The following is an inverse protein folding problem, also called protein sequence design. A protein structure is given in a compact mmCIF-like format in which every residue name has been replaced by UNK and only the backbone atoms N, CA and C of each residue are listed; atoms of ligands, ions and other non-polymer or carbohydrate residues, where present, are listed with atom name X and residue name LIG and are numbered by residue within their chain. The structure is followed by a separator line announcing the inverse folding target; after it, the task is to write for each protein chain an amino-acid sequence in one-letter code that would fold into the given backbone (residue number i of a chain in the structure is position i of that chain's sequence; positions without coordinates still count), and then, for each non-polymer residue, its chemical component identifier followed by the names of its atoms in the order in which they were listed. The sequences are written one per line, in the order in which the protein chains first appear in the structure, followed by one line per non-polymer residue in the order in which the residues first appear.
data_IF_411558275038
#
_entry.id   IF_411558275038
#
_cell.length_a   1.000
_cell.length_b   1.000
_cell.length_c   1.000
_cell.angle_alpha   90.00
_cell.angle_beta   90.00
_cell.angle_gamma   90.00
#
_symmetry.space_group_name_H-M   'P 1'
#
loop_
_entity.id
_entity.type
_entity.pdbx_description
1 polymer ?
#
# COMPACT_ATOMS: atom_id res chain seq x y z
N UNK A 1 14.30 10.65 11.66
CA UNK A 1 14.61 10.14 13.49
C UNK A 1 13.46 9.00 13.51
N UNK A 2 13.98 8.34 14.27
CA UNK A 2 12.99 6.93 14.94
C UNK A 2 11.98 7.95 16.02
N UNK A 3 10.80 7.67 15.56
CA UNK A 3 9.93 7.97 17.11
C UNK A 3 10.28 7.34 18.44
N UNK A 4 10.45 7.71 19.46
CA UNK A 4 10.64 7.14 20.59
C UNK A 4 9.17 6.29 21.51
N UNK A 5 8.81 4.95 20.68
CA UNK A 5 8.15 3.72 21.19
C UNK A 5 8.42 3.88 22.84
N UNK A 6 9.72 3.49 23.12
CA UNK A 6 9.70 3.30 24.66
C UNK A 6 10.72 4.59 25.69
N UNK A 7 10.88 4.40 26.68
CA UNK A 7 11.12 5.64 27.65
C UNK A 7 13.08 4.87 27.42
N UNK A 8 13.78 6.01 26.95
CA UNK A 8 15.61 5.34 26.85
C UNK A 8 16.04 5.56 28.77
N UNK A 9 15.04 5.51 29.57
CA UNK A 9 15.83 5.39 30.92
C UNK A 9 15.29 4.22 31.86
N UNK A 10 13.78 3.84 31.09
CA UNK A 10 13.04 2.98 31.88
C UNK A 10 12.96 1.77 31.05
N UNK A 11 12.83 2.30 29.70
CA UNK A 11 12.28 0.90 28.69
C UNK A 11 10.82 0.78 29.17
N UNK A 12 9.71 1.22 29.70
CA UNK A 12 8.82 1.35 29.77
C UNK A 12 8.32 1.77 28.14
N UNK A 13 7.02 0.95 27.11
CA UNK A 13 6.22 1.14 26.11
C UNK A 13 5.47 3.07 26.78
N UNK A 14 5.79 4.33 25.57
CA UNK A 14 5.22 4.60 25.53
C UNK A 14 3.82 5.38 24.84
N UNK A 15 2.75 6.69 25.61
CA UNK A 15 2.04 6.40 24.62
C UNK A 15 2.46 7.09 23.05
N UNK A 16 1.64 6.45 21.77
CA UNK A 16 1.89 6.48 20.50
C UNK A 16 1.57 8.16 19.92
N UNK A 17 2.81 8.68 19.99
CA UNK A 17 3.05 9.79 18.76
C UNK A 17 2.75 10.08 17.65
N UNK A 18 1.91 11.36 16.96
CA UNK A 18 1.73 11.00 16.19
C UNK A 18 2.57 11.59 14.54
N UNK A 19 3.39 10.54 14.63
CA UNK A 19 4.01 10.68 13.48
C UNK A 19 4.20 9.70 12.55
N UNK A 20 4.44 10.28 10.88
CA UNK A 20 4.35 9.34 9.88
C UNK A 20 5.08 8.11 10.06
N UNK A 21 4.55 6.73 8.88
CA UNK A 21 4.87 5.27 8.68
C UNK A 21 6.64 5.28 8.96
N UNK A 22 7.16 6.28 7.82
CA UNK A 22 8.26 6.20 7.33
C UNK A 22 9.41 6.81 8.98
N UNK A 23 8.97 7.61 9.51
CA UNK A 23 9.59 7.96 11.36
C UNK A 23 8.97 7.34 11.65
N UNK A 24 8.47 6.38 12.08
CA UNK A 24 7.66 5.11 13.12
C UNK A 24 9.30 4.28 12.89
N UNK A 25 9.57 3.71 11.59
CA UNK A 25 10.06 2.30 11.58
C UNK A 25 12.49 3.73 11.35
N UNK A 26 11.79 4.69 11.47
CA UNK A 26 13.32 5.09 11.04
C UNK A 26 13.64 5.59 9.70
N UNK A 27 12.71 5.03 8.79
CA UNK A 27 13.49 4.91 7.53
C UNK A 27 12.85 6.42 6.46
N UNK A 28 14.18 6.70 5.85
CA UNK A 28 13.75 7.18 4.78
C UNK A 28 12.01 7.75 3.96
N UNK A 29 12.06 9.06 3.76
CA UNK A 29 10.67 8.86 2.43
C UNK A 29 11.13 9.12 1.21
N UNK A 30 11.20 7.50 1.02
CA UNK A 30 11.41 7.15 -0.49
C UNK A 30 10.20 6.15 -1.00
N UNK A 31 10.23 6.46 -2.44
CA UNK A 31 9.53 5.42 -3.06
C UNK A 31 10.27 4.38 -3.38
N UNK A 32 10.98 3.88 -3.04
CA UNK A 32 12.17 2.72 -3.14
C UNK A 32 12.47 2.63 -1.61
N UNK A 33 12.05 1.34 -1.30
CA UNK A 33 12.52 1.22 -0.18
C UNK A 33 13.05 -0.25 0.12
N UNK A 34 13.98 -0.87 0.75
CA UNK A 34 14.61 -1.99 0.66
C UNK A 34 13.17 -2.65 1.82
N UNK A 35 12.81 -3.52 1.09
CA UNK A 35 11.83 -4.41 2.22
C UNK A 35 11.96 -5.16 2.69
N UNK A 36 13.72 -5.88 2.72
CA UNK A 36 14.26 -6.37 3.68
C UNK A 36 14.74 -5.96 4.81
N UNK A 37 15.10 -4.79 4.86
CA UNK A 37 15.47 -3.64 5.92
C UNK A 37 14.09 -3.22 6.93
N UNK A 38 12.83 -3.04 5.88
CA UNK A 38 11.35 -2.92 6.68
C UNK A 38 10.62 -4.34 7.13
N UNK A 39 11.25 -5.12 6.75
CA UNK A 39 10.85 -6.67 7.27
C UNK A 39 11.47 -6.70 8.78
N UNK A 40 13.06 -6.61 8.43
CA UNK A 40 13.78 -7.29 9.98
C UNK A 40 13.26 -5.50 11.05
N UNK A 41 12.91 -4.69 10.46
CA UNK A 41 12.09 -3.65 11.48
C UNK A 41 11.16 -3.75 12.05
N UNK A 42 10.19 -4.58 11.04
CA UNK A 42 8.74 -4.98 11.36
C UNK A 42 9.12 -5.98 12.45
N UNK A 43 9.73 -6.86 12.34
CA UNK A 43 9.65 -8.20 13.28
C UNK A 43 10.18 -7.91 14.44
N UNK A 44 11.83 -7.10 14.67
CA UNK A 44 12.11 -6.43 15.83
C UNK A 44 11.48 -5.63 16.23
N UNK A 45 10.36 -4.63 16.02
CA UNK A 45 9.61 -3.89 16.67
C UNK A 45 8.52 -4.96 17.50
N UNK A 46 7.90 -6.18 16.38
CA UNK A 46 6.63 -7.08 17.07
C UNK A 46 7.29 -7.19 18.40
N UNK A 47 8.09 -8.04 18.11
CA UNK A 47 8.61 -8.27 19.66
C UNK A 47 8.58 -8.04 20.23
N UNK A 48 8.94 -6.67 20.15
CA UNK A 48 8.99 -5.51 21.69
C UNK A 48 7.47 -5.05 22.23
N UNK A 49 6.22 -4.80 20.91
CA UNK A 49 5.63 -4.33 21.21
C UNK A 49 4.50 -5.38 21.04
N UNK A 50 4.21 -6.32 21.57
CA UNK A 50 3.53 -7.14 21.64
C UNK A 50 2.65 -7.51 22.90
N UNK A 51 1.02 -7.35 22.36
CA UNK A 51 0.39 -7.31 24.08
C UNK A 51 0.14 -8.34 24.65
N UNK A 52 0.76 -9.60 24.55
CA UNK A 52 1.32 -9.90 25.35
C UNK A 52 2.71 -10.33 26.25
N UNK A 53 3.39 -9.34 26.03
CA UNK A 53 4.56 -8.67 26.96
C UNK A 53 3.97 -8.04 27.86
N UNK A 54 2.89 -7.27 27.88
CA UNK A 54 2.16 -5.89 28.65
C UNK A 54 0.98 -6.91 29.59
N UNK A 55 0.36 -7.86 28.93
CA UNK A 55 -0.56 -8.50 29.45
C UNK A 55 -0.69 -8.28 31.13
N UNK A 56 0.19 -8.17 31.84
CA UNK A 56 0.55 -8.05 33.27
C UNK A 56 0.91 -6.80 33.94
N UNK A 57 1.17 -5.94 33.62
CA UNK A 57 1.06 -4.53 33.19
C UNK A 57 0.22 -3.79 33.83
N UNK A 58 0.04 -2.66 33.89
CA UNK A 58 -0.60 -1.10 34.15
C UNK A 58 -2.13 -1.49 32.76
N UNK A 59 -2.99 -1.13 32.98
CA UNK A 59 -3.84 -1.20 31.76
C UNK A 59 -3.76 -0.05 30.99
N UNK A 60 -2.60 1.07 31.14
CA UNK A 60 -2.11 2.36 30.04
C UNK A 60 -0.98 1.61 29.41
N UNK A 61 -0.27 0.52 29.87
CA UNK A 61 0.90 0.45 28.97
C UNK A 61 0.09 -0.75 28.08
N UNK A 62 -0.57 -1.79 28.74
CA UNK A 62 -1.31 -2.97 28.01
C UNK A 62 -2.31 -2.20 26.35
N UNK A 63 -2.84 -0.73 27.00
CA UNK A 63 -3.68 -0.36 25.93
C UNK A 63 -2.62 0.67 24.76
N UNK A 64 -1.24 1.23 25.66
CA UNK A 64 -0.22 1.66 24.16
C UNK A 64 0.24 0.63 23.38
N UNK A 65 0.80 -0.58 24.27
CA UNK A 65 1.26 -1.60 23.67
C UNK A 65 0.36 -2.10 22.57
N UNK A 66 -1.06 -2.13 22.48
CA UNK A 66 -1.97 -2.51 21.90
C UNK A 66 -2.12 -1.50 20.81
N UNK A 67 -2.03 -0.33 20.73
CA UNK A 67 -2.34 0.72 19.97
C UNK A 67 -0.81 0.62 18.96
N UNK A 68 -0.41 1.01 19.53
CA UNK A 68 1.58 0.74 18.54
C UNK A 68 1.66 -0.12 17.84
N UNK A 69 1.21 -1.73 18.54
CA UNK A 69 1.44 -3.06 17.78
C UNK A 69 0.18 -2.94 16.64
N UNK A 70 -0.76 -2.29 16.57
CA UNK A 70 -1.57 -1.86 15.29
C UNK A 70 -1.00 -1.08 14.74
N UNK A 71 -0.56 0.39 14.83
CA UNK A 71 0.17 1.04 14.40
C UNK A 71 1.67 0.38 12.94
N UNK A 72 2.39 -0.53 13.97
CA UNK A 72 3.34 -1.05 13.57
C UNK A 72 2.89 -1.81 12.47
N UNK A 73 1.82 -2.52 12.52
CA UNK A 73 1.11 -3.56 11.57
C UNK A 73 0.47 -2.59 10.17
N UNK A 74 -0.10 -1.89 10.43
CA UNK A 74 -1.12 -0.79 9.47
C UNK A 74 0.71 0.06 9.18
N UNK A 75 1.35 0.50 9.22
CA UNK A 75 2.54 0.81 8.79
C UNK A 75 3.43 -0.36 7.77
N UNK A 76 3.78 -1.17 8.30
CA UNK A 76 4.44 -2.59 7.63
C UNK A 76 3.33 -2.37 5.98
N UNK A 77 2.04 -2.67 6.18
CA UNK A 77 1.49 -2.66 5.14
C UNK A 77 1.16 -1.93 4.41
N UNK A 78 1.15 -1.04 4.72
CA UNK A 78 1.16 0.53 3.95
C UNK A 78 2.76 0.89 3.43
N UNK A 79 3.83 0.37 3.68
CA UNK A 79 5.20 0.68 3.10
C UNK A 79 5.53 -0.33 2.57
N UNK A 80 5.14 -1.56 2.76
CA UNK A 80 5.24 -2.73 2.13
C UNK A 80 4.63 -2.79 0.73
N UNK A 81 3.52 -2.68 0.31
CA UNK A 81 3.21 -2.46 -0.83
C UNK A 81 3.67 -1.40 -1.61
N UNK A 82 4.15 -1.61 -2.75
CA UNK A 82 4.73 -0.10 -3.27
C UNK A 82 3.29 0.75 -4.04
N UNK A 83 2.13 0.25 -4.41
CA UNK A 83 0.91 1.34 -4.65
C UNK A 83 0.65 2.28 -3.04
N UNK A 84 0.41 1.64 -2.03
CA UNK A 84 -0.36 2.00 -1.25
C UNK A 84 1.15 3.13 -0.51
N UNK A 85 2.63 2.77 -0.45
CA UNK A 85 3.54 3.16 -0.14
C UNK A 85 3.41 5.06 -0.94
N UNK A 86 3.00 4.69 -2.05
CA UNK A 86 3.01 5.97 -2.85
C UNK A 86 1.84 6.59 -2.82
N UNK A 87 0.60 5.92 -2.54
CA UNK A 87 -0.44 6.82 -2.03
C UNK A 87 -0.17 7.83 -1.01
N UNK A 88 0.29 6.89 0.37
CA UNK A 88 0.53 7.52 1.80
C UNK A 88 1.73 8.89 1.56
N UNK A 89 2.48 8.69 0.44
CA UNK A 89 3.34 9.86 0.73
C UNK A 89 3.25 10.81 -0.32
N UNK A 90 2.08 10.60 -1.27
CA UNK A 90 1.41 11.51 -1.59
C UNK A 90 0.36 12.27 -0.72
N UNK A 91 -0.03 11.54 0.00
CA UNK A 91 -1.00 11.99 0.79
C UNK A 91 -0.04 13.09 1.87
N UNK A 92 0.80 12.57 2.16
CA UNK A 92 1.86 13.12 3.13
C UNK A 92 2.23 14.57 2.44
N UNK A 93 2.58 14.81 1.36
CA UNK A 93 2.67 15.50 0.45
C UNK A 93 1.77 16.87 0.19
N UNK A 94 0.16 16.05 0.49
CA UNK A 94 -0.85 17.17 0.63
C UNK A 94 -1.74 16.99 -0.99
N UNK A 95 -1.40 15.79 -1.63
CA UNK A 95 -2.08 15.52 -2.70
C UNK A 95 -3.29 14.12 -2.62
N UNK A 96 -4.16 14.63 -2.81
CA UNK A 96 -5.25 13.85 -2.72
C UNK A 96 -5.69 12.81 -3.66
N UNK A 97 -5.52 11.86 -4.29
CA UNK A 97 -5.51 11.14 -5.29
C UNK A 97 -7.35 10.65 -5.19
N UNK A 98 -8.19 11.95 -5.10
CA UNK A 98 -9.70 11.76 -5.20
C UNK A 98 -9.90 10.61 -6.56
N UNK A 99 -9.69 10.13 -7.37
CA UNK A 99 -10.30 10.04 -8.60
C UNK A 99 -10.13 8.77 -8.98
N UNK A 100 -9.87 7.82 -7.59
CA UNK A 100 -10.29 6.16 -8.24
C UNK A 100 -10.90 6.00 -7.18
N UNK A 101 -11.97 7.09 -6.14
CA UNK A 101 -12.74 5.97 -4.83
C UNK A 101 -14.42 6.74 -5.44
N UNK A 102 -15.21 5.34 -5.15
CA UNK A 102 -16.39 5.72 -5.18
C UNK A 102 -16.96 7.21 -5.12
N UNK A 103 -16.52 7.85 -3.79
CA UNK A 103 -16.84 9.37 -3.74
C UNK A 103 -16.30 10.29 -4.68
N UNK A 104 -15.06 9.97 -4.91
CA UNK A 104 -14.70 10.76 -5.83
C UNK A 104 -15.53 10.71 -7.30
N UNK A 105 -16.38 9.07 -7.69
CA UNK A 105 -16.76 9.55 -8.77
C UNK A 105 -18.24 10.21 -8.43
N UNK A 106 -18.94 10.20 -6.97
CA UNK A 106 -19.69 10.98 -6.93
C UNK A 106 -19.95 12.46 -6.40
N UNK A 107 -18.40 12.65 -6.49
CA UNK A 107 -18.75 14.45 -6.38
C UNK A 107 -18.70 15.32 -7.35
N UNK A 108 -17.30 14.18 -8.33
CA UNK A 108 -17.65 14.57 -10.07
C UNK A 108 -18.74 14.76 -10.56
N UNK A 109 -20.10 14.05 -10.19
CA UNK A 109 -20.91 14.03 -10.72
C UNK A 109 -21.65 14.84 -10.10
N UNK A 110 -21.69 15.96 -8.72
CA UNK A 110 -21.97 16.44 -8.57
C UNK A 110 -21.63 18.03 -8.79
N UNK A 111 -20.33 18.16 -9.00
CA UNK A 111 -19.91 19.62 -9.51
C UNK A 111 -19.49 19.58 -11.04
N UNK A 112 -19.38 18.43 -12.19
CA UNK A 112 -19.83 18.72 -13.30
C UNK A 112 -17.87 18.52 -13.52
N UNK A 113 -17.31 18.75 -12.67
CA UNK A 113 -15.39 18.89 -13.00
C UNK A 113 -14.99 17.12 -12.81
N UNK A 114 -14.78 16.77 -14.02
CA UNK A 114 -14.01 15.20 -14.28
C UNK A 114 -12.51 16.06 -14.42
N UNK A 115 -11.89 15.60 -12.82
CA UNK A 115 -10.41 15.75 -12.52
C UNK A 115 -10.14 14.63 -13.53
N UNK A 116 -10.02 14.34 -15.02
CA UNK A 116 -9.87 12.65 -15.25
C UNK A 116 -7.96 12.65 -14.90
N UNK A 117 -7.88 12.00 -13.74
CA UNK A 117 -6.56 11.84 -13.40
C UNK A 117 -5.63 10.90 -14.25
N UNK A 118 -6.80 9.73 -14.97
CA UNK A 118 -5.90 9.00 -15.78
C UNK A 118 -6.18 8.90 -17.33
N UNK A 119 -4.88 9.27 -18.05
CA UNK A 119 -4.64 9.47 -19.69
C UNK A 119 -5.61 8.50 -20.29
N UNK A 120 -5.91 9.26 -21.37
CA UNK A 120 -7.30 8.51 -22.22
C UNK A 120 -6.38 7.23 -22.46
N UNK A 121 -5.11 7.07 -23.07
CA UNK A 121 -4.94 5.77 -23.71
C UNK A 121 -4.45 4.74 -23.00
N UNK A 122 -4.63 5.25 -21.46
CA UNK A 122 -4.32 4.08 -20.57
C UNK A 122 -5.39 3.47 -20.31
N UNK A 123 -6.67 4.21 -20.13
CA UNK A 123 -8.32 4.15 -20.17
C UNK A 123 -8.85 3.15 -21.11
N UNK A 124 -8.65 3.46 -22.50
CA UNK A 124 -8.52 2.45 -23.63
C UNK A 124 -8.11 0.99 -23.54
N UNK A 125 -6.65 0.93 -23.13
CA UNK A 125 -5.83 -0.19 -23.12
C UNK A 125 -6.46 -1.06 -22.12
N UNK A 126 -7.19 -0.29 -20.96
CA UNK A 126 -7.69 -1.03 -19.67
C UNK A 126 -8.98 -1.22 -20.53
N UNK A 127 -9.72 -1.16 -21.20
CA UNK A 127 -11.19 -1.49 -21.23
C UNK A 127 -11.15 -2.93 -22.90
N UNK A 128 -9.49 -2.22 -23.73
CA UNK A 128 -9.43 -3.57 -24.55
C UNK A 128 -9.25 -4.87 -23.99
N UNK A 129 -8.25 -4.76 -22.67
CA UNK A 129 -8.11 -5.82 -22.15
C UNK A 129 -9.22 -6.56 -21.15
N UNK A 130 -10.03 -5.76 -20.65
CA UNK A 130 -11.27 -6.37 -19.95
C UNK A 130 -12.31 -7.07 -20.95
N UNK A 131 -12.23 -6.20 -21.70
CA UNK A 131 -12.97 -7.43 -23.05
C UNK A 131 -12.30 -8.52 -23.49
N UNK A 132 -11.35 -8.39 -23.77
CA UNK A 132 -10.57 -9.71 -24.05
C UNK A 132 -10.38 -10.99 -22.97
N UNK A 133 -10.50 -10.22 -21.47
CA UNK A 133 -10.93 -10.96 -20.40
C UNK A 133 -11.85 -11.79 -20.32
N UNK A 134 -13.06 -11.10 -20.70
CA UNK A 134 -14.58 -11.26 -20.85
C UNK A 134 -15.01 -12.28 -21.88
N UNK A 135 -14.59 -12.43 -22.68
CA UNK A 135 -14.47 -12.89 -24.40
C UNK A 135 -13.58 -14.34 -23.60
N UNK A 136 -12.65 -14.84 -22.98
CA UNK A 136 -11.61 -15.73 -22.81
C UNK A 136 -12.89 -16.31 -21.39
N UNK A 137 -13.29 -15.78 -20.64
CA UNK A 137 -14.22 -16.47 -19.34
C UNK A 137 -15.39 -17.25 -20.26
N UNK A 138 -15.61 -16.29 -21.49
CA UNK A 138 -16.89 -17.06 -21.62
C UNK A 138 -16.72 -17.87 -22.64
N UNK A 139 -15.43 -18.28 -23.44
CA UNK A 139 -15.02 -19.37 -24.02
C UNK A 139 -14.61 -20.36 -22.98
N UNK A 140 -14.30 -20.39 -21.72
CA UNK A 140 -14.22 -21.30 -20.79
C UNK A 140 -15.24 -21.84 -20.27
N UNK A 141 -16.51 -20.95 -20.45
CA UNK A 141 -17.58 -21.38 -19.97
C UNK A 141 -18.29 -22.32 -20.52
N UNK A 142 -17.90 -22.11 -22.34
CA UNK A 142 -18.28 -23.15 -23.04
C UNK A 142 -17.78 -24.29 -23.39
N UNK A 143 -16.32 -24.53 -22.99
CA UNK A 143 -15.55 -25.27 -23.14
C UNK A 143 -14.56 -25.47 -24.19
N UNK A 144 -14.37 -24.16 -24.79
CA UNK A 144 -13.88 -24.03 -26.25
C UNK A 144 -12.50 -23.51 -24.92
N UNK A 145 -11.45 -23.37 -25.65
CA UNK A 145 -9.82 -22.90 -25.43
C UNK A 145 -9.53 -22.48 -26.54
N UNK A 146 -8.99 -20.72 -26.24
CA UNK A 146 -8.30 -20.40 -27.04
C UNK A 146 -7.00 -20.14 -26.51
N UNK A 147 -5.95 -20.80 -26.80
CA UNK A 147 -4.36 -20.70 -26.66
C UNK A 147 -3.83 -19.38 -27.17
N UNK A 148 -4.54 -18.94 -28.34
CA UNK A 148 -3.90 -17.79 -28.88
C UNK A 148 -4.26 -16.23 -27.82
N UNK A 149 -5.49 -16.19 -27.90
CA UNK A 149 -5.69 -15.03 -26.94
C UNK A 149 -5.26 -15.32 -25.57
N UNK A 150 -5.14 -16.72 -24.73
CA UNK A 150 -4.28 -16.63 -23.88
C UNK A 150 -2.78 -16.13 -23.78
N UNK A 151 -2.41 -16.18 -24.64
CA UNK A 151 -0.16 -15.63 -25.41
C UNK A 151 -0.86 -14.55 -25.13
N UNK A 152 -1.48 -13.95 -25.80
CA UNK A 152 -1.85 -12.57 -26.46
C UNK A 152 -2.20 -11.88 -25.06
N UNK A 153 -2.73 -12.44 -24.17
CA UNK A 153 -2.90 -11.54 -22.91
C UNK A 153 -1.70 -12.08 -21.65
N UNK A 154 -0.85 -13.31 -21.99
CA UNK A 154 0.20 -13.23 -21.29
C UNK A 154 1.25 -12.26 -21.92
N UNK A 155 1.40 -12.07 -23.08
CA UNK A 155 2.36 -10.81 -23.36
C UNK A 155 2.05 -9.51 -22.78
N UNK A 156 0.76 -9.41 -23.07
CA UNK A 156 0.40 -8.16 -22.12
C UNK A 156 0.80 -7.94 -21.18
N UNK A 157 0.19 -8.52 -20.12
CA UNK A 157 0.55 -8.74 -19.07
C UNK A 157 2.49 -8.19 -18.74
N UNK A 158 3.36 -9.42 -19.29
CA UNK A 158 4.53 -9.15 -19.44
C UNK A 158 4.95 -7.59 -19.74
N UNK A 159 4.59 -7.38 -21.07
CA UNK A 159 4.90 -6.04 -21.07
C UNK A 159 4.60 -4.71 -19.96
N UNK A 160 3.34 -4.95 -19.61
CA UNK A 160 2.75 -4.55 -18.27
C UNK A 160 4.00 -4.01 -16.62
N UNK A 161 4.06 -5.69 -16.60
CA UNK A 161 5.15 -5.83 -15.84
C UNK A 161 6.61 -5.17 -15.92
N UNK A 162 6.79 -5.55 -17.22
CA UNK A 162 8.34 -4.71 -17.66
C UNK A 162 8.45 -3.10 -17.50
N UNK A 163 7.24 -3.12 -17.86
CA UNK A 163 7.05 -1.09 -18.29
C UNK A 163 6.80 -0.61 -16.61
N UNK A 164 6.13 -1.36 -15.95
CA UNK A 164 5.95 -0.98 -13.90
C UNK A 164 7.62 -1.16 -13.91
N UNK A 165 8.52 -2.14 -13.90
CA UNK A 165 9.91 -2.61 -13.26
C UNK A 165 10.46 -1.64 -13.77
N UNK A 166 10.74 -1.24 -14.78
CA UNK A 166 11.03 0.16 -15.34
C UNK A 166 11.21 1.33 -14.56
N UNK A 167 9.90 1.27 -14.79
CA UNK A 167 9.42 3.08 -13.85
C UNK A 167 9.83 2.75 -12.61
N UNK A 168 9.93 1.61 -11.79
CA UNK A 168 10.36 1.05 -10.66
C UNK A 168 11.99 1.18 -10.52
N UNK A 169 12.71 1.02 -11.15
CA UNK A 169 14.18 1.52 -11.38
C UNK A 169 14.68 2.75 -11.22
N UNK A 170 13.50 3.91 -11.91
CA UNK A 170 14.25 4.85 -12.13
C UNK A 170 14.04 5.42 -10.69
N UNK A 171 13.19 5.36 -9.53
CA UNK A 171 12.75 5.86 -8.10
C UNK A 171 13.87 5.10 -7.27
#
# INVERSE_FOLDING_TARGET
MRAAQFCTSCGKVQPPAPVDYFSFFGLPRKLNLDNATLERGFYAMSRKLHPDLYARRDSREQNWSLEQSSRLNDAYRTLKDPIRRTEYLLKLEGVELEGQSKAGTEEARKTGEKKQIVPADLLEGVFELNMQLEELRANKKMGEEDPSLIQELQQHKQQLEEKFNELFEEL
#
